data_IF_886522813404
#
_entry.id   IF_886522813404
#
_cell.length_a   1.000
_cell.length_b   1.000
_cell.length_c   1.000
_cell.angle_alpha   90.00
_cell.angle_beta   90.00
_cell.angle_gamma   90.00
#
_symmetry.space_group_name_H-M   'P 1'
#
loop_
_entity.id
_entity.type
_entity.pdbx_description
1 polymer ?
#
# COMPACT_ATOMS: atom_id res chain seq x y z
N UNK A 1 1.27 27.05 3.92
CA UNK A 1 -0.04 27.03 4.95
C UNK A 1 0.08 26.04 5.46
N UNK A 2 -0.24 26.47 7.14
CA UNK A 2 -0.50 25.66 8.40
C UNK A 2 -1.77 24.60 7.86
N UNK A 3 -1.40 23.51 8.54
CA UNK A 3 -2.55 22.90 8.75
C UNK A 3 -3.32 23.31 9.65
N UNK A 4 -4.93 22.86 8.49
CA UNK A 4 -5.95 23.79 9.30
C UNK A 4 -7.49 22.57 9.29
N UNK A 5 -8.13 22.93 9.73
CA UNK A 5 -9.56 22.21 10.28
C UNK A 5 -10.95 23.28 9.82
N UNK A 6 -11.72 23.11 8.96
CA UNK A 6 -12.92 23.57 8.74
C UNK A 6 -14.17 22.73 8.96
N UNK A 7 -14.95 22.68 9.80
CA UNK A 7 -16.28 22.03 10.57
C UNK A 7 -17.33 22.60 9.57
N UNK A 8 -18.14 21.92 8.81
CA UNK A 8 -19.22 22.68 8.41
C UNK A 8 -20.19 21.73 8.85
N UNK A 9 -21.37 22.18 9.40
CA UNK A 9 -23.00 21.49 9.12
C UNK A 9 -23.78 21.83 8.23
N UNK A 10 -24.20 20.71 7.44
CA UNK A 10 -25.21 20.71 6.15
C UNK A 10 -26.53 20.17 6.99
N UNK A 11 -27.65 21.28 6.26
CA UNK A 11 -28.76 20.37 7.41
C UNK A 11 -29.99 19.85 5.48
N UNK A 12 -29.10 19.92 4.94
CA UNK A 12 -29.83 19.47 3.68
C UNK A 12 -29.05 19.10 2.79
N UNK A 13 -28.91 17.24 3.24
CA UNK A 13 -27.97 16.68 2.40
C UNK A 13 -28.92 15.50 0.83
N UNK A 14 -27.93 15.66 0.32
CA UNK A 14 -28.59 14.28 -1.03
C UNK A 14 -28.18 13.08 0.10
N UNK A 15 -28.69 12.00 -0.01
CA UNK A 15 -28.45 10.32 0.29
C UNK A 15 -26.78 10.43 0.02
N UNK A 16 -25.78 9.88 1.18
CA UNK A 16 -24.85 9.57 1.06
C UNK A 16 -23.60 8.35 2.30
N UNK A 17 -22.74 8.40 1.98
CA UNK A 17 -22.22 7.39 2.93
C UNK A 17 -21.71 8.26 4.03
N UNK A 18 -21.48 7.62 5.46
CA UNK A 18 -20.49 8.26 6.84
C UNK A 18 -19.68 7.92 6.72
N UNK A 19 -18.70 8.01 6.90
CA UNK A 19 -17.14 7.95 7.25
C UNK A 19 -16.77 6.98 8.80
N UNK A 20 -17.92 7.44 9.75
CA UNK A 20 -17.34 6.63 10.59
C UNK A 20 -18.22 5.25 11.19
N UNK A 21 -19.75 5.57 10.79
CA UNK A 21 -20.36 4.16 10.85
C UNK A 21 -20.91 3.46 9.61
N UNK A 22 -21.34 2.32 9.55
CA UNK A 22 -21.83 1.14 8.38
C UNK A 22 -23.12 1.91 7.99
N UNK A 23 -23.58 3.10 8.37
CA UNK A 23 -25.02 3.38 7.98
C UNK A 23 -24.60 4.71 7.35
N UNK A 24 -25.80 4.96 6.03
CA UNK A 24 -25.75 6.01 5.10
C UNK A 24 -26.37 7.43 6.29
N UNK A 25 -26.19 8.36 5.44
CA UNK A 25 -26.51 9.68 5.95
C UNK A 25 -27.82 10.11 5.06
N UNK A 26 -29.33 10.05 5.23
CA UNK A 26 -30.29 10.26 4.50
C UNK A 26 -30.38 11.13 4.48
N UNK A 27 -31.51 11.49 2.83
CA UNK A 27 -32.15 12.60 2.52
C UNK A 27 -32.12 13.60 3.69
N UNK A 28 -32.52 14.98 3.60
CA UNK A 28 -32.92 15.35 4.80
C UNK A 28 -32.68 15.46 6.12
N UNK A 29 -31.47 14.68 6.29
CA UNK A 29 -31.18 14.32 7.59
C UNK A 29 -29.65 15.85 7.45
N UNK A 30 -29.37 16.02 9.33
CA UNK A 30 -28.40 16.79 9.37
C UNK A 30 -27.05 15.99 9.39
N UNK A 31 -26.08 16.88 8.73
CA UNK A 31 -24.44 16.02 8.75
C UNK A 31 -23.45 17.25 8.95
N UNK A 32 -21.93 16.76 8.92
CA UNK A 32 -21.03 17.05 9.32
C UNK A 32 -19.95 16.94 8.17
N UNK A 33 -19.58 17.89 7.43
CA UNK A 33 -18.32 18.00 6.84
C UNK A 33 -17.16 18.25 7.77
N UNK A 34 -16.31 17.65 7.61
CA UNK A 34 -14.87 18.41 8.12
C UNK A 34 -13.63 18.00 6.79
N UNK A 35 -13.12 19.37 6.73
CA UNK A 35 -11.77 19.65 5.84
C UNK A 35 -10.99 19.81 6.54
N UNK A 36 -10.27 18.83 6.08
CA UNK A 36 -8.69 18.65 6.99
C UNK A 36 -7.70 19.07 5.75
N UNK A 37 -6.81 20.12 5.95
CA UNK A 37 -5.87 21.11 4.84
C UNK A 37 -4.85 20.49 5.22
N UNK A 38 -3.87 19.51 4.37
CA UNK A 38 -2.36 18.84 5.06
C UNK A 38 -1.34 19.97 4.74
N UNK A 39 -1.46 21.25 3.65
CA UNK A 39 -0.21 22.08 3.41
C UNK A 39 -0.25 22.03 1.77
N UNK A 40 0.66 22.23 1.00
CA UNK A 40 0.62 22.05 -0.73
C UNK A 40 1.21 21.08 -0.79
N UNK A 41 1.04 20.19 -2.13
CA UNK A 41 1.82 19.10 -3.08
C UNK A 41 3.41 20.34 -3.53
N UNK A 42 4.26 18.87 -3.89
CA UNK A 42 4.96 19.63 -4.56
C UNK A 42 4.97 20.14 -6.14
N UNK A 43 3.76 20.56 -6.30
CA UNK A 43 3.37 20.85 -7.70
C UNK A 43 1.93 22.38 -7.09
N UNK A 44 2.37 22.70 -5.83
CA UNK A 44 1.51 24.09 -5.12
C UNK A 44 0.27 23.81 -4.85
N UNK A 45 -0.58 22.12 -5.30
CA UNK A 45 -1.84 22.35 -5.31
C UNK A 45 -2.40 21.86 -3.88
N UNK A 46 -3.12 22.52 -3.06
CA UNK A 46 -3.53 22.22 -1.65
C UNK A 46 -3.42 21.10 -1.37
N UNK A 47 -3.52 20.62 -0.54
CA UNK A 47 -3.87 18.82 -0.35
C UNK A 47 -4.86 19.00 1.06
N UNK A 48 -6.17 18.51 0.52
CA UNK A 48 -7.18 18.67 1.18
C UNK A 48 -7.98 16.77 1.84
N UNK A 49 -8.93 16.40 2.73
CA UNK A 49 -9.22 15.85 3.18
C UNK A 49 -11.01 16.01 3.18
N UNK A 50 -11.97 15.85 2.75
CA UNK A 50 -12.84 15.47 2.84
C UNK A 50 -13.75 14.89 3.30
N UNK A 51 -14.38 15.03 4.80
CA UNK A 51 -14.77 13.88 5.45
C UNK A 51 -16.45 14.40 5.74
N UNK A 52 -17.29 12.96 5.22
CA UNK A 52 -18.85 13.33 5.48
C UNK A 52 -19.25 12.28 7.05
N UNK A 53 -20.01 12.93 8.04
CA UNK A 53 -20.39 12.27 9.31
C UNK A 53 -21.54 12.08 9.73
N UNK A 54 -22.42 11.68 10.09
CA UNK A 54 -23.79 12.17 10.63
C UNK A 54 -23.26 12.99 11.78
N UNK A 55 -23.83 13.89 12.23
CA UNK A 55 -23.81 14.81 13.38
C UNK A 55 -23.87 14.51 14.38
N UNK A 56 -24.38 12.87 15.09
CA UNK A 56 -24.20 12.28 15.37
C UNK A 56 -22.73 11.82 16.15
N UNK A 57 -22.16 11.08 14.65
CA UNK A 57 -21.02 10.28 14.72
C UNK A 57 -19.93 11.47 14.41
N UNK A 58 -19.89 13.27 14.68
CA UNK A 58 -18.48 13.86 14.60
C UNK A 58 -18.22 13.31 15.87
N UNK A 59 -18.36 13.26 17.56
CA UNK A 59 -17.81 13.16 18.48
C UNK A 59 -16.52 12.31 18.41
N UNK A 60 -17.34 11.19 17.96
CA UNK A 60 -16.82 9.45 17.84
C UNK A 60 -15.54 9.92 16.88
N UNK A 61 -16.50 10.43 15.66
CA UNK A 61 -15.03 10.49 14.67
C UNK A 61 -13.98 11.45 14.96
N UNK A 62 -14.05 12.20 16.13
CA UNK A 62 -13.00 13.54 16.66
C UNK A 62 -11.88 12.51 17.38
N UNK A 63 -12.68 11.88 18.37
CA UNK A 63 -11.82 10.76 19.32
C UNK A 63 -10.80 9.56 18.63
N UNK A 64 -11.38 9.24 17.71
CA UNK A 64 -10.39 7.79 16.84
C UNK A 64 -9.96 8.80 15.72
N UNK A 65 -10.29 9.95 15.57
CA UNK A 65 -9.05 10.70 14.10
C UNK A 65 -7.65 11.65 15.67
N UNK A 66 -8.22 11.83 16.75
CA UNK A 66 -6.99 12.01 17.67
C UNK A 66 -6.19 10.73 18.18
N UNK A 67 -7.07 9.74 18.48
CA UNK A 67 -6.28 8.23 18.61
C UNK A 67 -5.27 7.94 17.65
N UNK A 68 -5.56 8.04 16.40
CA UNK A 68 -4.73 7.58 15.04
C UNK A 68 -3.99 8.75 14.86
N UNK A 69 -4.29 9.94 15.50
CA UNK A 69 -2.54 11.10 15.51
C UNK A 69 -1.66 10.82 16.09
N UNK A 70 -2.29 10.46 17.47
CA UNK A 70 -1.38 9.64 18.87
C UNK A 70 -0.54 8.51 18.66
N UNK A 71 -1.34 7.51 17.73
CA UNK A 71 -0.33 6.56 17.35
C UNK A 71 0.55 6.57 16.55
N UNK A 72 0.21 7.46 15.39
CA UNK A 72 1.25 7.99 14.11
C UNK A 72 2.30 9.00 14.61
N UNK A 73 2.01 9.87 16.10
CA UNK A 73 2.94 10.09 16.57
C UNK A 73 4.17 9.74 16.94
N UNK A 74 3.76 8.59 18.32
CA UNK A 74 4.31 7.68 18.77
C UNK A 74 5.02 6.89 18.23
N UNK A 75 4.67 6.40 17.33
CA UNK A 75 5.25 5.04 16.04
C UNK A 75 6.24 5.75 15.10
N UNK A 76 6.49 7.29 15.30
CA UNK A 76 7.70 7.60 14.22
C UNK A 76 7.19 7.46 12.21
N UNK A 77 6.07 7.17 12.52
CA UNK A 77 5.46 7.19 10.60
C UNK A 77 5.81 5.96 10.49
N UNK A 78 5.65 4.61 11.34
CA UNK A 78 5.43 3.56 10.60
C UNK A 78 3.95 3.47 9.99
N UNK A 79 4.27 1.68 9.49
CA UNK A 79 2.48 1.48 8.75
C UNK A 79 1.92 1.21 10.44
N UNK A 80 0.25 1.04 10.77
CA UNK A 80 -0.19 0.91 11.66
C UNK A 80 -0.39 -0.47 11.95
N UNK A 81 -0.18 -0.75 13.64
CA UNK A 81 -0.44 -1.69 14.26
C UNK A 81 -1.56 -2.67 13.46
N UNK A 82 -1.05 -3.61 13.31
CA UNK A 82 -2.37 -4.57 13.02
C UNK A 82 -2.30 -4.68 11.37
N UNK A 83 -1.44 -3.64 10.95
CA UNK A 83 -1.22 -3.52 9.15
C UNK A 83 -0.01 -4.27 8.78
N UNK A 84 -0.13 -4.79 8.00
CA UNK A 84 0.98 -5.82 7.25
C UNK A 84 0.59 -7.11 6.67
N UNK A 85 2.19 -7.88 6.60
CA UNK A 85 2.06 -9.34 6.48
C UNK A 85 1.68 -10.18 7.58
N UNK A 86 1.33 -9.34 9.56
CA UNK A 86 1.30 -9.92 10.75
C UNK A 86 3.04 -11.20 10.58
N UNK A 87 4.11 -11.15 10.38
CA UNK A 87 4.87 -11.55 10.02
C UNK A 87 5.77 -11.70 11.64
N UNK A 88 6.50 -12.80 12.40
CA UNK A 88 7.34 -12.46 13.01
C UNK A 88 8.64 -11.96 12.77
N UNK A 89 9.12 -11.01 13.93
CA UNK A 89 10.38 -9.92 12.82
C UNK A 89 11.22 -10.67 12.40
N UNK A 90 11.47 -11.99 13.31
CA UNK A 90 12.86 -13.06 12.36
C UNK A 90 12.12 -13.22 10.67
N UNK A 91 10.89 -13.63 10.72
CA UNK A 91 10.32 -14.20 9.49
C UNK A 91 10.29 -12.91 8.30
N UNK A 92 10.01 -11.65 9.09
CA UNK A 92 10.16 -10.67 8.32
C UNK A 92 11.58 -10.25 7.86
N UNK A 93 12.70 -10.60 8.52
CA UNK A 93 14.10 -10.28 8.51
C UNK A 93 14.59 -11.69 7.33
N UNK A 94 14.09 -12.77 7.22
CA UNK A 94 14.25 -13.56 6.50
C UNK A 94 13.87 -13.78 5.00
N UNK A 95 12.51 -12.88 5.22
CA UNK A 95 11.62 -12.76 4.05
C UNK A 95 12.04 -11.65 3.11
N UNK A 96 12.56 -10.29 3.72
CA UNK A 96 13.67 -9.58 3.21
C UNK A 96 14.93 -9.76 2.99
N UNK A 97 15.65 -10.47 3.16
CA UNK A 97 16.55 -11.31 3.17
C UNK A 97 16.56 -11.88 1.01
N UNK A 98 15.53 -13.07 0.83
CA UNK A 98 14.75 -13.52 -0.17
C UNK A 98 14.48 -12.40 -0.83
N UNK A 99 13.66 -11.74 -0.61
CA UNK A 99 13.28 -10.34 -1.55
C UNK A 99 14.07 -9.82 -2.47
N UNK A 100 15.38 -9.79 -1.91
CA UNK A 100 16.69 -9.03 -1.96
C UNK A 100 17.54 -10.30 -3.00
N UNK A 101 17.63 -11.08 -2.88
CA UNK A 101 17.88 -12.42 -3.33
C UNK A 101 17.47 -12.41 -5.30
N UNK A 102 16.20 -12.43 -4.75
CA UNK A 102 15.37 -12.54 -6.15
C UNK A 102 15.57 -11.88 -6.72
N UNK A 103 15.91 -10.16 -6.17
CA UNK A 103 16.42 -9.05 -7.24
C UNK A 103 17.34 -9.28 -7.77
N UNK A 104 18.29 -9.81 -6.98
CA UNK A 104 19.83 -9.82 -7.26
C UNK A 104 19.92 -10.74 -8.28
N UNK A 105 19.23 -11.93 -8.69
CA UNK A 105 19.26 -13.18 -9.39
C UNK A 105 18.39 -12.36 -10.81
N UNK A 106 17.45 -11.36 -10.42
CA UNK A 106 16.60 -10.72 -11.97
C UNK A 106 17.35 -9.97 -12.56
N UNK A 107 18.44 -9.03 -11.85
CA UNK A 107 19.43 -8.38 -12.69
C UNK A 107 20.78 -9.21 -13.49
N UNK A 108 21.13 -10.40 -12.53
CA UNK A 108 21.98 -11.19 -13.42
C UNK A 108 21.17 -12.14 -14.85
N UNK A 109 20.06 -12.44 -14.41
CA UNK A 109 19.13 -12.91 -15.62
C UNK A 109 19.36 -12.21 -16.26
N UNK A 110 18.97 -10.83 -16.61
CA UNK A 110 18.76 -10.07 -17.32
C UNK A 110 20.29 -9.16 -18.35
N UNK A 111 21.29 -9.60 -17.36
CA UNK A 111 22.75 -9.30 -18.16
C UNK A 111 23.21 -10.31 -18.36
N UNK A 112 22.78 -11.58 -18.70
CA UNK A 112 22.83 -12.92 -19.14
C UNK A 112 22.51 -13.53 -20.18
N UNK A 113 23.37 -13.85 -21.74
CA UNK A 113 22.70 -14.60 -22.67
C UNK A 113 22.99 -15.61 -22.88
N UNK A 114 23.64 -16.49 -22.13
CA UNK A 114 24.16 -17.49 -22.23
C UNK A 114 22.44 -18.71 -21.83
N UNK A 115 22.43 -19.42 -22.50
CA UNK A 115 20.87 -20.24 -22.48
C UNK A 115 21.18 -21.12 -20.94
N UNK A 116 22.36 -21.92 -20.83
CA UNK A 116 22.80 -22.61 -19.92
C UNK A 116 22.17 -21.81 -18.73
N UNK A 117 23.52 -21.02 -18.26
CA UNK A 117 23.17 -19.92 -16.85
C UNK A 117 21.85 -19.56 -16.69
N UNK A 118 20.80 -18.94 -18.12
CA UNK A 118 19.78 -18.81 -18.01
C UNK A 118 18.78 -19.66 -16.91
N UNK A 119 19.01 -21.03 -17.61
CA UNK A 119 18.34 -22.07 -17.20
C UNK A 119 18.14 -22.14 -15.62
N UNK A 120 19.87 -22.21 -15.15
CA UNK A 120 19.78 -22.18 -13.84
C UNK A 120 19.50 -21.25 -12.72
N UNK A 121 19.74 -19.84 -13.45
CA UNK A 121 19.35 -18.72 -12.50
C UNK A 121 17.45 -18.82 -12.49
N UNK A 122 16.55 -19.35 -13.67
CA UNK A 122 15.48 -19.75 -13.56
C UNK A 122 15.04 -20.45 -12.59
N UNK A 123 15.81 -21.48 -12.33
CA UNK A 123 15.53 -22.48 -11.39
C UNK A 123 15.71 -21.87 -9.46
N UNK A 124 16.76 -21.46 -9.85
CA UNK A 124 17.11 -20.41 -8.15
C UNK A 124 15.88 -19.46 -7.96
N UNK A 125 15.79 -18.82 -9.07
CA UNK A 125 14.61 -17.67 -8.95
C UNK A 125 12.92 -18.07 -8.85
N UNK A 126 13.10 -19.47 -9.23
CA UNK A 126 11.75 -20.28 -8.74
C UNK A 126 11.78 -21.03 -7.58
N UNK A 127 12.60 -21.51 -6.61
CA UNK A 127 12.63 -21.67 -5.85
C UNK A 127 12.86 -20.54 -4.77
N UNK A 128 13.33 -19.87 -4.99
CA UNK A 128 13.68 -18.25 -3.81
C UNK A 128 12.01 -17.47 -4.32
N UNK A 129 11.24 -17.42 -5.10
CA UNK A 129 9.83 -17.33 -5.06
C UNK A 129 8.90 -18.40 -4.06
N UNK A 130 9.14 -19.40 -4.35
CA UNK A 130 8.63 -20.31 -3.30
C UNK A 130 8.64 -20.31 -1.98
N UNK A 131 9.83 -19.90 -1.19
CA UNK A 131 10.23 -19.72 -0.28
C UNK A 131 9.69 -18.39 0.23
N UNK A 132 9.67 -17.05 -0.07
CA UNK A 132 8.96 -15.85 -0.22
C UNK A 132 7.75 -16.07 -0.06
N UNK A 133 7.47 -17.58 -1.22
CA UNK A 133 5.64 -17.49 -0.79
C UNK A 133 4.73 -18.12 -0.20
N UNK A 134 5.48 -18.88 0.60
CA UNK A 134 5.73 -19.97 2.05
C UNK A 134 5.36 -18.92 3.04
N UNK A 135 6.71 -17.96 3.28
CA UNK A 135 6.47 -17.30 4.11
C UNK A 135 5.56 -16.18 4.50
N UNK A 136 4.91 -15.46 3.49
CA UNK A 136 4.14 -14.56 3.79
C UNK A 136 3.36 -14.03 2.59
N UNK A 137 3.14 -15.10 1.79
CA UNK A 137 2.26 -14.65 0.25
C UNK A 137 3.30 -14.47 -0.57
N UNK A 138 2.61 -14.51 -2.15
CA UNK A 138 3.33 -13.83 -3.47
C UNK A 138 3.77 -12.18 -3.05
N UNK A 139 4.90 -11.80 -3.96
CA UNK A 139 4.93 -10.30 -4.02
C UNK A 139 4.00 -9.69 -4.80
N UNK A 140 3.90 -8.47 -4.67
CA UNK A 140 2.90 -7.60 -5.41
C UNK A 140 3.40 -7.54 -6.48
N UNK A 141 3.01 -7.47 -7.81
CA UNK A 141 3.55 -7.59 -9.21
C UNK A 141 3.90 -5.82 -9.35
N UNK A 142 2.97 -5.28 -8.60
CA UNK A 142 2.84 -3.73 -8.88
C UNK A 142 3.62 -3.13 -8.49
N UNK A 143 4.76 -3.34 -7.59
CA UNK A 143 5.34 -3.15 -6.33
C UNK A 143 6.74 -3.31 -6.44
N UNK A 144 6.52 -4.00 -7.89
CA UNK A 144 8.31 -4.74 -8.43
C UNK A 144 8.61 -3.26 -9.15
N UNK A 145 9.16 -2.59 -8.93
CA UNK A 145 10.00 -1.37 -10.06
C UNK A 145 10.74 -1.76 -10.57
N UNK A 146 10.21 -1.92 -12.23
CA UNK A 146 10.71 -2.33 -12.97
C UNK A 146 10.27 -1.67 -14.10
N UNK A 147 10.68 -0.89 -15.10
CA UNK A 147 10.23 -0.90 -16.46
C UNK A 147 9.60 -1.71 -17.44
N UNK A 148 8.53 -1.60 -17.95
CA UNK A 148 7.79 -1.74 -19.13
C UNK A 148 8.82 -2.99 -20.14
N UNK A 149 9.96 -2.99 -20.32
CA UNK A 149 10.97 -2.87 -21.08
C UNK A 149 11.73 -4.27 -20.14
N UNK A 150 12.10 -3.88 -19.51
CA UNK A 150 12.87 -5.01 -18.31
C UNK A 150 11.68 -5.98 -17.93
N UNK A 151 10.40 -5.81 -18.08
CA UNK A 151 9.44 -6.79 -17.58
C UNK A 151 9.74 -8.18 -18.59
N UNK A 152 9.14 -7.46 -19.76
CA UNK A 152 9.35 -8.22 -20.83
C UNK A 152 10.56 -9.15 -21.37
N UNK A 153 11.54 -8.23 -21.16
CA UNK A 153 13.18 -9.31 -21.12
C UNK A 153 13.34 -10.21 -20.38
N UNK A 154 12.86 -9.82 -18.96
CA UNK A 154 12.57 -11.19 -18.60
C UNK A 154 11.67 -12.22 -18.61
N UNK A 155 10.59 -11.84 -18.32
CA UNK A 155 9.56 -12.45 -19.21
C UNK A 155 10.04 -13.68 -20.44
N UNK A 156 10.71 -13.32 -21.46
CA UNK A 156 10.97 -13.90 -22.31
C UNK A 156 12.34 -14.89 -22.01
N UNK A 157 13.55 -14.49 -21.23
CA UNK A 157 14.25 -15.19 -20.50
C UNK A 157 13.74 -16.35 -19.30
N UNK A 158 12.87 -15.74 -18.97
CA UNK A 158 12.49 -16.93 -18.38
C UNK A 158 11.90 -18.13 -18.79
N UNK A 159 10.48 -17.45 -20.17
CA UNK A 159 10.20 -18.86 -21.20
C UNK A 159 11.54 -19.69 -21.59
N UNK A 160 12.69 -19.49 -22.01
CA UNK A 160 13.87 -19.72 -22.28
C UNK A 160 14.23 -20.59 -21.05
N UNK A 161 13.79 -20.47 -19.94
CA UNK A 161 14.32 -21.41 -18.58
C UNK A 161 13.22 -22.16 -18.47
N UNK A 162 12.45 -22.36 -19.35
CA UNK A 162 11.51 -23.37 -19.31
C UNK A 162 9.92 -23.34 -17.88
N UNK A 163 10.34 -21.49 -17.69
CA UNK A 163 9.02 -21.23 -16.64
C UNK A 163 8.24 -20.24 -16.96
N UNK A 164 6.83 -20.87 -16.87
CA UNK A 164 5.78 -19.85 -17.81
C UNK A 164 5.15 -19.06 -16.84
N UNK A 165 5.98 -18.63 -15.84
CA UNK A 165 4.57 -17.80 -14.78
C UNK A 165 5.87 -16.65 -13.78
N UNK A 166 5.23 -15.76 -13.96
CA UNK A 166 6.00 -14.56 -13.37
C UNK A 166 4.69 -13.34 -13.38
#
# INVERSE_FOLDING_TARGET
MPPSVRVRVTAKAKTGPCEQCPNEILTGERYVTVIQTFGKSKGGKTKYKAIRVHFTCLAKWLICEDLRYGTRVKEKGGRPEGTGMQLSDPDKKQRRHLTRTSARLMRLLLETDDVSRIKMLTGRITATSEKITALGGALNPNLIRRSKEAQKAVTTKLKIGGSHVW
#
